data_IF_663100733583
#
_entry.id   IF_663100733583
#
_cell.length_a   1.000
_cell.length_b   1.000
_cell.length_c   1.000
_cell.angle_alpha   90.00
_cell.angle_beta   90.00
_cell.angle_gamma   90.00
#
_symmetry.space_group_name_H-M   'P 1'
#
loop_
_entity.id
_entity.type
_entity.pdbx_description
1 polymer ?
#
# COMPACT_ATOMS: atom_id res chain seq x y z
N UNK A 1 -52.53 66.56 -7.05
CA UNK A 1 -53.37 65.53 -6.40
C UNK A 1 -53.27 64.67 -7.25
N UNK A 2 -52.16 63.43 -6.58
CA UNK A 2 -52.51 62.13 -7.47
C UNK A 2 -53.57 61.18 -6.43
N UNK A 3 -53.79 60.14 -7.45
CA UNK A 3 -53.66 59.15 -7.36
C UNK A 3 -53.79 58.12 -8.66
N UNK A 4 -53.12 56.83 -8.92
CA UNK A 4 -53.39 55.58 -9.43
C UNK A 4 -54.04 54.99 -10.39
N UNK A 5 -53.97 54.08 -10.95
CA UNK A 5 -52.81 52.45 -11.31
C UNK A 5 -52.41 52.62 -12.71
N UNK A 6 -51.18 52.25 -12.72
CA UNK A 6 -50.61 50.52 -12.31
C UNK A 6 -50.27 49.30 -14.06
N UNK A 7 -50.07 49.88 -15.01
CA UNK A 7 -48.91 48.55 -15.25
C UNK A 7 -49.47 47.27 -15.70
N UNK A 8 -49.69 46.94 -16.46
CA UNK A 8 -49.57 45.31 -17.22
C UNK A 8 -47.83 44.87 -17.72
N UNK A 9 -47.51 44.04 -16.94
CA UNK A 9 -46.12 43.32 -17.85
C UNK A 9 -45.82 42.28 -16.88
N UNK A 10 -45.95 41.62 -16.81
CA UNK A 10 -45.57 40.25 -16.50
C UNK A 10 -45.83 38.65 -17.08
N UNK A 11 -44.51 38.50 -17.95
CA UNK A 11 -44.06 37.44 -18.64
C UNK A 11 -42.93 37.52 -19.13
N UNK A 12 -42.16 35.62 -19.00
CA UNK A 12 -40.81 35.48 -19.58
C UNK A 12 -39.60 35.81 -18.55
N UNK A 13 -39.45 35.45 -17.46
CA UNK A 13 -38.85 35.28 -16.42
C UNK A 13 -38.40 33.85 -15.67
N UNK A 14 -39.54 33.05 -16.09
CA UNK A 14 -39.86 31.61 -15.21
C UNK A 14 -39.28 30.44 -16.04
N UNK A 15 -39.13 30.76 -17.01
CA UNK A 15 -38.59 29.62 -17.93
C UNK A 15 -37.43 29.29 -17.95
N UNK A 16 -36.10 30.20 -17.52
CA UNK A 16 -34.45 29.84 -17.95
C UNK A 16 -34.10 29.86 -17.06
N UNK A 17 -34.89 30.21 -15.58
CA UNK A 17 -34.01 29.49 -14.27
C UNK A 17 -33.99 28.54 -13.80
N UNK A 18 -35.62 27.93 -14.23
CA UNK A 18 -35.68 26.44 -14.17
C UNK A 18 -34.97 25.41 -15.11
N UNK A 19 -34.84 25.79 -16.37
CA UNK A 19 -33.68 24.95 -17.08
C UNK A 19 -32.39 25.11 -16.48
N UNK A 20 -31.85 26.01 -15.84
CA UNK A 20 -30.33 26.52 -15.19
C UNK A 20 -30.14 25.87 -14.13
N UNK A 21 -31.25 25.67 -13.42
CA UNK A 21 -31.51 24.91 -12.05
C UNK A 21 -31.37 22.98 -12.13
N UNK A 22 -32.20 22.71 -12.75
CA UNK A 22 -31.88 21.36 -13.41
C UNK A 22 -30.99 20.79 -14.04
N UNK A 23 -30.59 21.60 -15.25
CA UNK A 23 -29.10 21.68 -15.93
C UNK A 23 -28.01 21.33 -15.08
N UNK A 24 -27.84 22.56 -14.09
CA UNK A 24 -26.81 22.03 -13.19
C UNK A 24 -26.66 21.23 -12.33
N UNK A 25 -28.22 20.69 -11.55
CA UNK A 25 -28.34 19.27 -10.66
C UNK A 25 -28.50 17.84 -11.12
N UNK A 26 -28.40 17.74 -12.83
CA UNK A 26 -28.20 17.20 -13.35
C UNK A 26 -26.23 16.97 -13.61
N UNK A 27 -25.73 18.11 -14.04
CA UNK A 27 -24.46 17.77 -14.39
C UNK A 27 -23.27 17.71 -12.61
N UNK A 28 -23.95 18.14 -11.57
CA UNK A 28 -23.43 17.99 -10.31
C UNK A 28 -23.36 16.12 -9.70
N UNK A 29 -24.85 15.93 -9.96
CA UNK A 29 -25.11 14.16 -9.86
C UNK A 29 -24.66 13.50 -10.86
N UNK A 30 -24.21 13.84 -12.32
CA UNK A 30 -23.19 12.89 -13.36
C UNK A 30 -22.07 12.98 -13.15
N UNK A 31 -21.34 13.95 -12.60
CA UNK A 31 -20.00 14.34 -11.91
C UNK A 31 -20.05 13.39 -10.53
N UNK A 32 -20.65 13.78 -9.72
CA UNK A 32 -20.39 12.61 -8.58
C UNK A 32 -20.35 11.47 -8.98
N UNK A 33 -21.48 10.46 -9.69
CA UNK A 33 -21.09 9.39 -10.31
C UNK A 33 -20.11 8.49 -11.10
N UNK A 34 -19.35 9.60 -11.39
CA UNK A 34 -17.76 9.30 -12.81
C UNK A 34 -17.34 9.52 -11.57
N UNK A 35 -16.97 10.10 -10.89
CA UNK A 35 -16.29 9.91 -9.55
C UNK A 35 -16.13 9.03 -8.00
N UNK A 36 -17.73 8.68 -8.36
CA UNK A 36 -17.62 7.38 -7.47
C UNK A 36 -17.73 6.14 -7.86
N UNK A 37 -17.26 6.01 -9.44
CA UNK A 37 -16.78 4.77 -10.25
C UNK A 37 -15.68 5.30 -10.11
N UNK A 38 -14.75 6.30 -10.65
CA UNK A 38 -13.14 6.10 -10.45
C UNK A 38 -12.86 5.72 -9.27
N UNK A 39 -13.35 6.15 -7.81
CA UNK A 39 -12.82 5.69 -6.81
C UNK A 39 -13.19 4.14 -7.01
N UNK A 40 -14.16 3.33 -7.51
CA UNK A 40 -14.50 1.61 -7.13
C UNK A 40 -13.49 0.87 -7.75
N UNK A 41 -13.28 1.94 -8.96
CA UNK A 41 -12.07 1.46 -10.07
C UNK A 41 -10.51 1.53 -9.84
N UNK A 42 -10.33 1.96 -8.56
CA UNK A 42 -9.00 2.28 -7.79
C UNK A 42 -8.73 2.17 -6.49
N UNK A 43 -9.47 1.11 -5.93
CA UNK A 43 -9.59 0.92 -4.23
C UNK A 43 -8.70 0.95 -3.60
N UNK A 44 -7.08 1.04 -3.98
CA UNK A 44 -5.86 0.91 -3.15
C UNK A 44 -5.69 2.04 -3.63
N UNK A 45 -6.29 3.74 -4.04
CA UNK A 45 -5.67 5.12 -3.69
C UNK A 45 -6.08 5.53 -2.38
N UNK A 46 -4.64 6.16 -1.79
CA UNK A 46 -5.32 6.79 -0.91
C UNK A 46 -6.70 7.79 -1.76
N UNK A 47 -7.92 8.77 -0.45
CA UNK A 47 -8.52 9.30 -0.94
C UNK A 47 -8.32 10.43 -2.07
N UNK A 48 -6.87 11.16 -0.87
CA UNK A 48 -6.10 12.49 -1.65
C UNK A 48 -5.63 11.87 -3.29
N UNK A 49 -4.77 10.27 -3.12
CA UNK A 49 -4.38 10.45 -4.25
C UNK A 49 -5.61 9.98 -5.19
N UNK A 50 -6.46 9.59 -5.32
CA UNK A 50 -8.10 9.26 -5.89
C UNK A 50 -7.95 10.95 -6.72
N UNK A 51 -8.93 11.32 -5.39
CA UNK A 51 -9.28 12.93 -5.78
C UNK A 51 -8.17 13.75 -6.82
N UNK A 52 -6.64 13.82 -6.65
CA UNK A 52 -6.16 14.26 -7.32
C UNK A 52 -6.21 14.16 -8.73
N UNK A 53 -5.85 12.54 -8.74
CA UNK A 53 -6.00 12.20 -9.66
C UNK A 53 -7.58 12.25 -10.97
N UNK A 54 -8.20 12.34 -10.03
CA UNK A 54 -9.69 12.91 -10.74
C UNK A 54 -9.56 14.48 -10.82
N UNK A 55 -9.50 14.92 -9.98
CA UNK A 55 -9.45 16.34 -10.62
C UNK A 55 -8.80 16.69 -11.58
N UNK A 56 -6.88 16.37 -12.24
CA UNK A 56 -6.38 16.45 -12.62
C UNK A 56 -6.40 15.66 -14.22
N UNK A 57 -7.31 14.97 -14.04
CA UNK A 57 -7.59 14.07 -15.62
C UNK A 57 -8.84 15.28 -15.81
N UNK A 58 -9.46 15.51 -14.99
CA UNK A 58 -10.87 16.21 -15.48
C UNK A 58 -10.70 17.77 -16.07
N UNK A 59 -9.50 18.28 -15.45
CA UNK A 59 -8.91 19.63 -15.84
C UNK A 59 -8.17 19.69 -16.91
N UNK A 60 -7.30 18.81 -17.36
CA UNK A 60 -6.56 18.85 -18.68
C UNK A 60 -7.46 17.47 -19.48
N UNK A 61 -8.23 16.97 -19.16
CA UNK A 61 -9.53 16.06 -20.81
C UNK A 61 -10.57 15.92 -20.41
N UNK A 62 -11.13 16.36 -19.60
CA UNK A 62 -12.30 17.01 -19.42
C UNK A 62 -13.26 15.59 -19.22
N UNK A 63 -14.30 15.43 -18.32
CA UNK A 63 -15.38 14.53 -18.03
C UNK A 63 -15.69 13.82 -18.64
N UNK A 64 -15.94 13.60 -19.90
CA UNK A 64 -16.39 13.26 -21.00
C UNK A 64 -15.26 11.78 -21.89
N UNK A 65 -13.85 12.42 -21.47
CA UNK A 65 -13.25 11.51 -21.95
C UNK A 65 -12.31 10.73 -20.60
N UNK A 66 -12.32 11.28 -19.74
CA UNK A 66 -12.40 10.22 -18.35
C UNK A 66 -14.11 9.06 -18.24
N UNK A 67 -14.96 9.23 -18.69
CA UNK A 67 -16.28 8.36 -18.67
C UNK A 67 -15.64 7.26 -19.42
N UNK A 68 -14.91 7.69 -20.73
CA UNK A 68 -14.20 6.73 -22.09
C UNK A 68 -13.09 5.68 -21.29
N UNK A 69 -12.14 6.91 -21.14
CA UNK A 69 -11.45 6.01 -19.97
C UNK A 69 -11.70 5.00 -18.98
N UNK A 70 -12.51 5.20 -18.15
CA UNK A 70 -13.71 4.03 -17.52
C UNK A 70 -14.19 3.18 -18.06
N UNK A 71 -14.77 3.48 -19.22
CA UNK A 71 -15.38 2.03 -19.83
C UNK A 71 -14.01 1.34 -20.54
N UNK A 72 -13.20 2.00 -21.46
CA UNK A 72 -12.08 1.12 -21.43
C UNK A 72 -11.20 0.28 -20.58
N UNK A 73 -10.91 0.88 -19.49
CA UNK A 73 -10.30 0.46 -17.90
C UNK A 73 -11.49 -1.28 -17.99
N UNK A 74 -12.52 -1.24 -17.69
CA UNK A 74 -13.47 -1.61 -17.49
C UNK A 74 -13.55 -2.93 -18.20
N UNK A 75 -13.52 -2.58 -19.47
CA UNK A 75 -13.44 -3.84 -20.87
C UNK A 75 -11.83 -4.40 -21.02
N UNK A 76 -10.54 -3.87 -20.69
CA UNK A 76 -9.61 -4.24 -20.18
C UNK A 76 -9.82 -5.21 -19.30
N UNK A 77 -10.33 -4.91 -18.15
CA UNK A 77 -10.27 -5.48 -16.75
C UNK A 77 -10.69 -6.96 -16.78
N UNK A 78 -12.28 -7.34 -17.57
CA UNK A 78 -13.25 -8.02 -17.41
C UNK A 78 -12.10 -9.48 -18.11
N UNK A 79 -11.44 -9.57 -19.06
CA UNK A 79 -11.00 -10.73 -19.14
C UNK A 79 -9.96 -11.28 -17.98
N UNK A 80 -9.25 -10.48 -17.40
CA UNK A 80 -8.39 -10.67 -16.38
C UNK A 80 -8.85 -10.94 -15.08
N UNK A 81 -10.26 -10.75 -14.75
CA UNK A 81 -11.33 -10.62 -13.43
C UNK A 81 -11.97 -12.47 -14.46
N UNK A 82 -12.10 -12.49 -15.38
CA UNK A 82 -12.22 -14.57 -15.84
C UNK A 82 -11.14 -15.31 -15.40
N UNK A 83 -10.11 -14.38 -15.91
CA UNK A 83 -8.85 -15.62 -15.88
C UNK A 83 -8.42 -15.43 -14.37
N UNK A 84 -7.84 -14.58 -13.46
CA UNK A 84 -7.08 -14.41 -12.42
C UNK A 84 -8.09 -13.83 -11.00
N UNK A 85 -9.51 -13.80 -11.27
CA UNK A 85 -10.61 -13.13 -10.44
C UNK A 85 -10.15 -11.89 -9.59
N UNK A 86 -9.99 -11.84 -8.29
CA UNK A 86 -9.94 -10.70 -7.69
C UNK A 86 -8.93 -9.86 -7.48
N UNK A 87 -7.59 -10.79 -8.15
CA UNK A 87 -6.07 -10.17 -8.83
C UNK A 87 -6.18 -9.55 -9.19
N UNK A 88 -7.19 -9.41 -10.50
CA UNK A 88 -7.21 -8.54 -11.79
C UNK A 88 -7.10 -6.96 -11.12
N UNK A 89 -8.09 -6.51 -9.78
CA UNK A 89 -7.44 -5.28 -9.19
C UNK A 89 -6.46 -5.21 -8.74
N UNK A 90 -5.38 -5.81 -8.14
CA UNK A 90 -4.62 -5.90 -7.46
C UNK A 90 -3.15 -5.15 -8.83
N UNK A 91 -3.38 -6.36 -10.20
CA UNK A 91 -2.97 -6.20 -10.98
C UNK A 91 -2.70 -4.35 -11.56
N UNK A 92 -3.75 -3.84 -11.83
CA UNK A 92 -4.29 -2.53 -11.85
C UNK A 92 -3.90 -1.59 -10.94
N UNK A 93 -3.76 -1.78 -9.80
CA UNK A 93 -3.31 -0.62 -8.36
C UNK A 93 -1.82 -1.04 -8.49
N UNK A 94 -0.92 -2.17 -8.48
CA UNK A 94 0.26 -2.36 -9.09
C UNK A 94 0.58 -1.47 -10.02
N UNK A 95 -0.01 -1.40 -11.34
CA UNK A 95 0.71 -0.38 -12.07
C UNK A 95 0.55 1.00 -11.88
N UNK A 96 -0.53 1.14 -11.17
CA UNK A 96 -0.59 2.58 -10.95
C UNK A 96 0.28 3.05 -10.14
N UNK A 97 0.95 2.42 -8.88
CA UNK A 97 1.71 3.05 -8.31
C UNK A 97 3.24 2.57 -8.69
N UNK A 98 3.61 2.49 -10.01
CA UNK A 98 4.65 2.06 -10.44
C UNK A 98 5.32 1.13 -10.23
N UNK A 99 4.69 -0.12 -10.10
CA UNK A 99 5.05 -1.36 -9.65
C UNK A 99 5.11 -2.74 -10.71
N UNK A 100 6.03 -2.29 -11.71
CA UNK A 100 5.66 -2.74 -12.71
C UNK A 100 6.20 -3.84 -13.20
N UNK A 101 7.42 -4.16 -12.28
CA UNK A 101 8.32 -5.71 -11.92
C UNK A 101 7.27 -6.83 -11.58
N UNK A 102 6.66 -6.03 -10.62
CA UNK A 102 5.59 -7.55 -10.15
C UNK A 102 4.32 -7.46 -10.47
N UNK A 103 4.36 -6.97 -12.39
CA UNK A 103 3.36 -7.69 -13.42
C UNK A 103 4.04 -7.73 -14.38
N UNK A 104 5.27 -8.56 -14.33
CA UNK A 104 6.17 -8.76 -15.63
C UNK A 104 5.68 -9.94 -16.40
N UNK A 105 4.91 -10.83 -15.60
CA UNK A 105 4.34 -11.90 -15.67
C UNK A 105 3.27 -11.98 -17.21
N UNK A 106 2.42 -10.83 -16.38
CA UNK A 106 1.31 -10.55 -17.84
C UNK A 106 2.05 -10.27 -19.29
N UNK A 107 3.42 -9.89 -19.06
CA UNK A 107 4.32 -9.12 -20.61
C UNK A 107 4.08 -10.49 -21.70
N UNK A 108 4.39 -11.77 -20.28
CA UNK A 108 4.95 -12.85 -21.00
C UNK A 108 3.49 -13.54 -21.25
N UNK A 109 2.40 -13.50 -20.44
CA UNK A 109 0.90 -14.83 -20.27
C UNK A 109 -0.02 -14.01 -21.37
N UNK A 110 -0.32 -12.62 -21.46
CA UNK A 110 -0.90 -11.68 -22.33
C UNK A 110 -0.59 -10.15 -22.45
N UNK A 111 0.80 -10.33 -23.76
CA UNK A 111 1.15 -9.14 -23.82
C UNK A 111 0.21 -8.07 -24.46
N UNK A 112 -1.08 -8.21 -24.72
CA UNK A 112 -1.96 -7.61 -25.38
C UNK A 112 -2.81 -6.79 -24.06
N UNK A 113 -2.99 -7.50 -23.50
CA UNK A 113 -3.54 -6.81 -22.40
C UNK A 113 -2.67 -5.95 -21.47
N UNK A 114 -1.60 -6.29 -21.27
CA UNK A 114 -0.47 -5.62 -20.49
C UNK A 114 -0.15 -4.33 -21.41
N UNK A 115 0.12 -4.63 -22.50
CA UNK A 115 0.08 -2.92 -23.22
C UNK A 115 -1.24 -2.21 -23.34
N UNK A 116 -2.49 -2.86 -23.47
CA UNK A 116 -3.86 -1.87 -22.76
C UNK A 116 -3.55 -1.19 -21.53
N UNK A 117 -3.34 -2.27 -20.35
CA UNK A 117 -3.03 -1.66 -19.15
C UNK A 117 -2.40 -0.59 -19.03
N UNK A 118 -1.32 -0.48 -19.44
CA UNK A 118 -0.12 0.18 -19.16
C UNK A 118 -0.13 1.57 -19.86
N UNK A 119 -0.69 1.18 -20.83
CA UNK A 119 -1.12 2.95 -21.84
C UNK A 119 -2.34 3.28 -21.67
N UNK A 120 -3.22 2.62 -20.21
CA UNK A 120 -4.19 3.18 -19.46
C UNK A 120 -3.58 3.75 -18.50
N UNK A 121 -2.50 3.20 -18.00
CA UNK A 121 -1.99 3.93 -16.13
C UNK A 121 -1.34 5.23 -16.81
N UNK A 122 -0.44 5.10 -17.92
CA UNK A 122 -0.10 6.21 -18.47
C UNK A 122 -0.80 7.70 -18.62
N UNK A 123 -2.25 7.24 -19.15
CA UNK A 123 -3.33 8.45 -19.62
C UNK A 123 -3.71 9.19 -18.44
N UNK A 124 -3.95 7.84 -17.11
CA UNK A 124 -4.43 8.30 -15.98
C UNK A 124 -3.10 9.38 -15.49
N UNK A 125 -2.07 9.42 -15.50
CA UNK A 125 -1.31 9.39 -14.82
C UNK A 125 -0.26 10.65 -15.53
N UNK A 126 -0.28 10.95 -16.53
CA UNK A 126 0.29 11.93 -17.87
C UNK A 126 -1.26 12.41 -18.85
N UNK A 127 -1.85 12.98 -17.78
CA UNK A 127 -3.19 12.87 -19.21
C UNK A 127 -3.05 14.60 -19.76
N UNK A 128 -2.12 15.16 -19.53
CA UNK A 128 -1.66 16.24 -20.67
C UNK A 128 -0.22 15.92 -21.70
N UNK A 129 -0.23 14.63 -21.71
CA UNK A 129 1.00 14.09 -22.63
C UNK A 129 0.72 13.55 -24.05
N UNK A 130 0.88 13.66 -25.05
CA UNK A 130 0.49 13.50 -26.34
C UNK A 130 1.29 11.81 -27.12
N UNK A 131 0.15 11.19 -27.57
CA UNK A 131 0.24 9.80 -28.23
C UNK A 131 1.22 9.59 -29.14
N UNK A 132 2.31 10.52 -28.97
CA UNK A 132 3.66 9.85 -29.84
C UNK A 132 4.80 9.90 -28.96
N UNK A 133 4.59 9.20 -27.70
CA UNK A 133 5.97 8.94 -26.81
C UNK A 133 6.41 7.70 -26.80
N UNK A 134 7.51 6.77 -26.81
CA UNK A 134 7.82 5.68 -26.85
C UNK A 134 7.31 5.11 -25.17
N UNK A 135 7.13 3.59 -25.56
CA UNK A 135 7.27 2.38 -24.12
C UNK A 135 8.02 3.08 -23.65
N UNK A 136 9.67 3.03 -23.62
CA UNK A 136 10.45 3.75 -22.82
C UNK A 136 10.02 5.00 -21.90
N UNK A 137 9.91 5.62 -22.48
CA UNK A 137 9.90 7.45 -21.96
C UNK A 137 8.58 7.03 -21.22
N UNK A 138 7.66 6.16 -21.78
CA UNK A 138 6.22 6.21 -20.34
C UNK A 138 6.60 5.25 -19.72
N UNK A 139 7.51 4.32 -19.36
CA UNK A 139 7.99 3.24 -18.45
C UNK A 139 8.76 4.28 -17.50
N UNK A 140 9.64 5.29 -17.94
CA UNK A 140 10.32 6.55 -16.90
C UNK A 140 9.53 7.60 -16.56
N UNK A 141 8.25 7.92 -17.10
CA UNK A 141 7.08 8.75 -16.14
C UNK A 141 6.60 7.70 -15.22
N UNK A 142 5.90 6.65 -15.48
CA UNK A 142 5.70 5.65 -14.28
C UNK A 142 6.64 5.03 -13.46
N UNK A 143 7.58 5.39 -13.46
CA UNK A 143 8.71 5.22 -12.60
C UNK A 143 8.64 6.56 -11.59
N UNK A 144 8.61 7.70 -11.85
CA UNK A 144 7.64 8.80 -10.83
C UNK A 144 6.70 8.67 -9.84
N UNK A 145 6.69 9.57 -8.67
CA UNK A 145 5.79 9.49 -8.23
C UNK A 145 4.79 9.90 -8.84
N UNK A 146 2.93 9.96 -8.10
CA UNK A 146 2.05 10.50 -8.71
C UNK A 146 2.28 11.75 -8.54
N UNK A 147 2.34 12.29 -9.47
CA UNK A 147 2.07 13.94 -9.77
C UNK A 147 0.88 14.46 -8.90
N UNK A 148 0.97 14.84 -7.76
CA UNK A 148 0.06 15.34 -6.48
C UNK A 148 -0.32 16.83 -7.07
N UNK A 149 -1.65 17.57 -7.31
CA UNK A 149 -1.44 19.04 -8.08
C UNK A 149 -0.90 19.94 -6.49
N UNK A 150 -0.11 21.08 -6.99
CA UNK A 150 0.86 21.32 -5.89
C UNK A 150 2.05 20.77 -5.19
N UNK A 151 2.84 20.16 -5.79
CA UNK A 151 4.17 19.55 -5.75
C UNK A 151 5.08 21.09 -5.09
N UNK A 152 4.92 21.10 -3.67
CA UNK A 152 5.46 21.79 -3.00
C UNK A 152 5.52 20.94 -1.96
N UNK A 153 4.40 20.83 -1.32
CA UNK A 153 4.36 19.81 0.06
C UNK A 153 3.96 18.33 0.02
N UNK A 154 3.85 17.58 -0.79
CA UNK A 154 3.30 16.39 -1.12
C UNK A 154 4.52 15.37 -1.23
N UNK A 155 5.36 15.46 -1.09
CA UNK A 155 6.33 14.46 -1.22
C UNK A 155 7.17 14.42 0.62
N UNK A 156 7.29 15.93 1.04
CA UNK A 156 7.39 16.52 2.44
C UNK A 156 6.12 15.82 3.42
N UNK A 157 4.69 15.91 3.02
CA UNK A 157 3.53 15.45 3.53
C UNK A 157 3.16 13.61 3.79
N UNK A 158 4.23 12.84 2.92
CA UNK A 158 3.49 11.54 3.08
C UNK A 158 4.61 10.84 3.65
N UNK A 159 6.22 11.77 3.81
CA UNK A 159 6.78 12.04 5.47
C UNK A 159 6.07 12.61 6.28
N UNK A 160 4.68 12.50 6.31
CA UNK A 160 3.96 13.11 7.27
C UNK A 160 4.74 12.74 8.37
N UNK A 161 5.32 13.84 9.42
CA UNK A 161 6.38 14.50 10.58
C UNK A 161 5.09 13.88 11.20
N UNK A 162 5.15 12.46 11.79
CA UNK A 162 5.21 11.54 13.06
C UNK A 162 6.73 12.20 13.45
N UNK A 163 6.90 13.03 14.27
CA UNK A 163 8.14 13.21 14.40
C UNK A 163 8.93 12.07 14.78
N UNK A 164 10.03 11.56 14.48
CA UNK A 164 10.66 10.17 14.87
C UNK A 164 10.46 9.89 16.31
N UNK A 165 10.67 11.06 17.04
CA UNK A 165 9.89 10.99 18.19
C UNK A 165 8.55 10.35 18.98
N UNK A 166 7.60 10.75 18.17
CA UNK A 166 6.37 10.10 18.27
C UNK A 166 6.68 8.38 17.86
N UNK A 167 7.15 7.91 16.82
CA UNK A 167 7.44 6.76 16.72
C UNK A 167 8.40 6.38 17.56
N UNK A 168 9.52 6.67 17.98
CA UNK A 168 10.44 6.29 19.23
C UNK A 168 9.69 6.10 20.44
N UNK A 169 9.08 7.02 20.79
CA UNK A 169 8.31 7.28 22.08
C UNK A 169 7.27 6.21 21.84
N UNK A 170 6.23 5.81 21.02
CA UNK A 170 5.83 4.63 20.87
C UNK A 170 6.19 3.16 21.20
N UNK A 171 7.59 3.19 20.25
CA UNK A 171 8.56 2.04 20.21
C UNK A 171 9.17 1.74 21.81
N UNK A 172 9.11 3.02 22.57
CA UNK A 172 9.80 2.58 23.82
C UNK A 172 9.01 2.76 24.97
N UNK A 173 7.64 3.00 24.74
CA UNK A 173 6.24 2.85 25.49
C UNK A 173 6.00 1.39 25.70
N UNK A 174 5.58 1.22 27.15
CA UNK A 174 5.48 0.22 27.77
C UNK A 174 4.06 -0.50 26.82
N UNK A 175 4.08 -1.61 26.61
CA UNK A 175 3.00 -2.65 25.62
C UNK A 175 1.91 -2.01 26.29
N UNK A 176 0.61 -1.78 25.27
CA UNK A 176 -0.39 -1.89 25.78
C UNK A 176 -1.74 -3.22 25.41
N UNK A 177 -1.74 -3.40 26.20
CA UNK A 177 -3.13 -4.29 26.90
C UNK A 177 -2.45 -6.07 26.12
N UNK A 178 -1.45 -6.42 27.04
CA UNK A 178 -0.82 -7.28 26.99
C UNK A 178 -1.91 -8.43 26.70
N UNK A 179 -2.77 -8.66 27.68
CA UNK A 179 -3.84 -9.97 27.99
C UNK A 179 -4.46 -9.62 26.70
N UNK A 180 -4.66 -8.76 26.06
CA UNK A 180 -6.03 -8.63 24.41
C UNK A 180 -5.39 -8.90 23.55
N UNK A 181 -3.83 -8.93 23.20
CA UNK A 181 -3.31 -8.67 22.30
C UNK A 181 -2.10 -10.02 22.44
N UNK A 182 -0.87 -9.88 22.97
CA UNK A 182 0.34 -10.81 23.44
C UNK A 182 -0.47 -12.11 23.84
N UNK A 183 -1.41 -12.48 24.39
CA UNK A 183 -1.53 -13.60 24.94
C UNK A 183 -2.12 -13.95 24.30
N UNK A 184 -3.10 -13.84 23.56
CA UNK A 184 -4.29 -14.95 22.38
C UNK A 184 -3.20 -14.99 21.34
N UNK A 185 -2.24 -14.08 20.79
CA UNK A 185 -0.80 -14.50 19.76
C UNK A 185 -0.14 -15.51 19.97
N UNK A 186 0.47 -15.83 21.17
CA UNK A 186 1.11 -16.35 22.00
C UNK A 186 0.28 -17.68 22.31
N UNK A 187 -0.86 -17.72 22.28
CA UNK A 187 -1.84 -19.35 22.32
C UNK A 187 -1.78 -20.12 21.09
N UNK A 188 -2.19 -18.64 20.06
CA UNK A 188 -1.93 -19.18 18.81
C UNK A 188 -0.69 -19.86 18.06
N UNK A 189 0.36 -19.20 18.50
CA UNK A 189 1.66 -19.75 18.49
C UNK A 189 1.68 -20.99 18.75
N UNK A 190 1.74 -21.03 20.04
CA UNK A 190 1.69 -22.50 20.77
C UNK A 190 0.96 -23.80 20.25
N UNK A 191 -0.08 -23.53 19.86
CA UNK A 191 -1.04 -24.46 18.98
C UNK A 191 -1.03 -24.38 17.82
N UNK A 192 -0.21 -23.66 16.96
CA UNK A 192 0.72 -24.04 15.60
C UNK A 192 1.84 -24.53 15.82
N UNK A 193 2.71 -24.51 16.81
CA UNK A 193 4.05 -24.87 17.06
C UNK A 193 2.98 -26.75 17.61
N UNK A 194 2.12 -27.07 18.14
CA UNK A 194 1.65 -27.99 19.08
C UNK A 194 1.48 -29.35 17.18
N UNK A 195 0.77 -28.36 16.67
CA UNK A 195 -0.42 -28.79 15.17
C UNK A 195 1.21 -29.16 14.06
N UNK A 196 2.18 -28.65 14.14
CA UNK A 196 2.84 -28.66 13.57
C UNK A 196 3.58 -29.98 13.30
N UNK A 197 3.66 -30.75 11.87
CA UNK A 197 4.09 -32.16 11.42
C UNK A 197 5.04 -31.39 10.28
N UNK A 198 6.18 -32.75 10.17
CA UNK A 198 7.01 -32.78 9.03
C UNK A 198 6.29 -33.08 7.56
N UNK A 199 5.53 -33.91 7.65
CA UNK A 199 4.67 -34.77 7.23
C UNK A 199 3.95 -33.05 5.76
N UNK A 200 3.02 -32.35 6.88
CA UNK A 200 2.52 -31.13 6.38
C UNK A 200 3.39 -30.04 5.48
N UNK A 201 4.50 -29.39 6.66
CA UNK A 201 4.88 -28.43 6.67
C UNK A 201 6.46 -28.45 6.55
N UNK A 202 6.96 -27.71 5.85
CA UNK A 202 9.03 -28.32 6.04
C UNK A 202 9.61 -27.53 6.72
N UNK A 203 8.77 -26.27 7.79
CA UNK A 203 9.24 -26.03 8.77
C UNK A 203 7.92 -25.24 9.88
N UNK A 204 8.12 -24.83 10.97
CA UNK A 204 7.12 -23.75 11.66
C UNK A 204 7.19 -22.75 11.21
N UNK A 205 6.41 -21.62 10.69
CA UNK A 205 6.45 -19.93 10.14
C UNK A 205 5.40 -19.76 10.70
N UNK A 206 5.70 -18.44 10.76
CA UNK A 206 4.83 -17.39 11.79
C UNK A 206 4.84 -16.21 10.50
N UNK A 207 3.67 -15.08 10.29
CA UNK A 207 3.67 -14.28 9.44
C UNK A 207 2.66 -13.31 10.20
N UNK A 208 3.17 -12.17 10.81
CA UNK A 208 3.00 -10.94 10.95
C UNK A 208 2.40 -10.16 10.03
N UNK A 209 1.32 -9.98 9.41
CA UNK A 209 0.78 -8.71 8.93
C UNK A 209 0.01 -7.68 9.33
N UNK A 210 0.19 -6.83 9.28
CA UNK A 210 -0.50 -5.57 9.64
C UNK A 210 -0.08 -3.98 8.62
N UNK A 211 -0.72 -3.08 9.14
CA UNK A 211 -0.40 -1.88 8.58
C UNK A 211 0.84 -1.16 9.53
N UNK A 212 1.47 -0.09 8.77
CA UNK A 212 3.00 0.66 9.30
C UNK A 212 2.40 1.23 10.84
N UNK A 213 3.17 1.14 11.59
CA UNK A 213 3.04 1.77 13.30
C UNK A 213 1.95 1.35 13.50
N UNK A 214 1.22 -0.48 13.13
CA UNK A 214 0.29 -1.21 13.89
C UNK A 214 0.71 -1.90 15.43
N UNK A 215 1.83 -1.88 15.44
CA UNK A 215 2.80 -2.06 16.88
C UNK A 215 3.30 -3.53 16.36
N UNK A 216 3.40 -4.08 15.17
CA UNK A 216 3.86 -5.31 15.04
C UNK A 216 5.66 -5.26 15.59
N UNK A 217 6.29 -4.42 15.76
CA UNK A 217 7.70 -4.65 15.82
C UNK A 217 8.10 -5.38 17.68
N UNK A 218 7.04 -4.20 18.21
CA UNK A 218 6.60 -4.18 20.00
C UNK A 218 6.18 -5.17 20.11
N UNK A 219 5.29 -6.13 19.38
CA UNK A 219 4.73 -7.36 19.76
C UNK A 219 5.50 -8.03 19.64
N UNK A 220 6.37 -8.26 18.44
CA UNK A 220 7.56 -9.05 18.58
C UNK A 220 8.98 -9.46 19.53
N UNK A 221 8.84 -7.96 20.33
CA UNK A 221 9.84 -7.68 21.15
C UNK A 221 9.04 -8.23 22.63
N UNK A 222 8.14 -7.99 22.71
CA UNK A 222 7.13 -8.30 23.92
C UNK A 222 6.75 -10.13 23.73
N UNK A 223 6.63 -10.62 22.88
CA UNK A 223 7.27 -12.38 22.50
C UNK A 223 8.52 -12.75 22.67
N UNK A 224 9.32 -12.00 22.51
CA UNK A 224 10.86 -12.27 22.67
C UNK A 224 11.37 -12.56 24.00
N UNK A 225 10.38 -11.59 25.13
CA UNK A 225 10.47 -11.49 26.38
C UNK A 225 10.16 -12.90 27.16
N UNK A 226 8.80 -13.27 26.34
CA UNK A 226 8.01 -14.62 26.92
C UNK A 226 9.16 -15.78 26.17
N UNK A 227 9.46 -15.41 25.34
CA UNK A 227 10.15 -16.85 24.38
C UNK A 227 11.69 -16.62 24.50
N UNK A 228 12.20 -17.46 24.11
CA UNK A 228 13.88 -17.39 23.86
C UNK A 228 13.27 -17.07 22.43
N UNK A 229 14.38 -16.08 21.87
CA UNK A 229 14.19 -15.76 20.41
C UNK A 229 15.37 -15.07 20.21
N UNK A 230 15.67 -15.37 18.76
CA UNK A 230 17.17 -14.58 18.09
C UNK A 230 16.53 -13.71 16.89
N UNK A 231 16.22 -12.59 17.53
CA UNK A 231 15.72 -11.08 16.61
C UNK A 231 16.88 -10.87 15.38
N UNK A 232 15.78 -11.06 14.76
CA UNK A 232 17.09 -10.08 13.30
C UNK A 232 16.55 -9.67 12.39
N UNK A 233 16.93 -8.20 11.99
CA UNK A 233 15.83 -7.19 11.60
C UNK A 233 16.46 -7.29 10.19
N UNK A 234 15.74 -6.99 9.05
CA UNK A 234 16.44 -7.19 8.01
C UNK A 234 16.19 -5.74 7.23
N UNK A 235 15.72 -4.49 7.60
CA UNK A 235 15.68 -3.27 7.36
C UNK A 235 16.89 -2.55 6.65
N UNK A 236 16.08 -2.16 5.49
CA UNK A 236 17.60 -1.64 4.50
C UNK A 236 18.62 -0.78 5.19
N UNK A 237 19.63 -0.82 4.85
CA UNK A 237 21.15 -0.19 5.45
C UNK A 237 20.75 1.27 5.76
N UNK A 238 21.09 1.99 6.70
CA UNK A 238 20.83 3.48 6.57
C UNK A 238 19.28 3.90 6.90
N UNK A 239 18.47 3.32 7.34
CA UNK A 239 17.14 3.28 7.25
C UNK A 239 17.15 4.11 8.86
N UNK A 240 16.44 5.08 8.90
CA UNK A 240 16.09 6.09 10.13
C UNK A 240 14.91 5.70 10.95
N UNK A 241 14.27 4.61 10.86
CA UNK A 241 13.33 3.56 11.11
C UNK A 241 13.67 2.49 12.55
N UNK A 242 12.89 2.13 13.52
CA UNK A 242 13.22 1.30 14.41
C UNK A 242 12.45 -0.10 14.31
N UNK A 243 13.08 -1.40 14.37
CA UNK A 243 14.37 -0.84 15.08
C UNK A 243 15.67 -0.93 13.82
N UNK A 244 16.42 -0.47 14.28
CA UNK A 244 17.50 -0.62 13.32
C UNK A 244 18.02 -2.12 12.58
N UNK A 245 19.18 -2.16 11.27
CA UNK A 245 19.65 -2.79 11.07
C UNK A 245 20.16 -4.04 11.91
N UNK A 246 19.95 -5.06 11.92
CA UNK A 246 20.65 -5.98 13.50
C UNK A 246 21.90 -6.45 12.54
N UNK A 247 23.63 -6.62 13.55
CA UNK A 247 24.26 -6.90 13.33
C UNK A 247 24.28 -8.72 12.60
N UNK A 248 23.54 -9.21 12.86
CA UNK A 248 23.46 -10.36 12.28
C UNK A 248 22.54 -10.44 10.51
N UNK A 249 21.82 -9.40 10.45
CA UNK A 249 21.73 -9.17 9.01
C UNK A 249 22.38 -9.34 8.09
N UNK A 250 23.66 -8.58 8.16
CA UNK A 250 24.94 -8.88 7.26
C UNK A 250 25.09 -10.51 6.80
N UNK A 251 25.45 -11.54 7.73
CA UNK A 251 25.33 -12.69 7.95
C UNK A 251 24.44 -13.55 6.93
N UNK A 252 22.83 -13.03 7.14
CA UNK A 252 21.79 -13.49 6.75
C UNK A 252 21.47 -12.96 5.14
N UNK A 253 22.14 -11.26 5.09
CA UNK A 253 22.37 -11.70 3.63
C UNK A 253 23.64 -11.06 3.13
N UNK A 254 24.49 -12.16 3.12
CA UNK A 254 25.84 -11.74 2.59
C UNK A 254 26.03 -11.34 1.57
N UNK A 255 26.76 -10.09 1.41
CA UNK A 255 27.10 -9.48 0.32
C UNK A 255 28.93 -8.81 0.14
N UNK A 256 29.31 -9.53 -0.65
CA UNK A 256 29.01 -10.57 -1.64
C UNK A 256 28.61 -12.07 -1.40
N UNK A 257 27.97 -12.35 -2.41
CA UNK A 257 27.36 -13.50 -2.40
C UNK A 257 28.28 -14.87 -1.87
N UNK A 258 27.88 -16.12 -0.89
CA UNK A 258 28.89 -16.99 -1.08
C UNK A 258 28.83 -17.88 -2.20
N UNK A 259 29.82 -18.54 -2.53
CA UNK A 259 29.67 -19.57 -3.70
C UNK A 259 29.03 -20.78 -3.21
N UNK A 260 29.02 -21.04 -1.84
CA UNK A 260 28.04 -22.15 -1.43
C UNK A 260 27.35 -21.70 0.25
N UNK A 261 26.17 -21.28 -0.61
CA UNK A 261 24.84 -20.95 0.63
C UNK A 261 24.31 -21.46 1.43
N UNK A 262 24.31 -23.07 1.07
CA UNK A 262 24.14 -24.52 1.92
C UNK A 262 25.25 -24.30 2.96
N UNK A 263 26.21 -24.45 3.12
CA UNK A 263 27.30 -24.42 4.18
C UNK A 263 27.81 -23.14 4.66
N UNK A 264 27.65 -21.83 4.08
CA UNK A 264 26.79 -20.52 4.78
C UNK A 264 26.07 -20.48 5.98
N UNK A 265 25.18 -20.93 5.42
CA UNK A 265 23.87 -20.86 6.10
C UNK A 265 23.65 -21.96 7.47
N UNK A 266 24.52 -23.25 6.86
CA UNK A 266 24.26 -24.31 7.80
C UNK A 266 25.01 -23.83 8.87
N UNK A 267 26.66 -23.49 8.93
CA UNK A 267 27.45 -22.37 9.95
C UNK A 267 26.64 -21.52 10.20
N UNK A 268 25.83 -20.70 10.01
CA UNK A 268 25.18 -19.52 10.95
C UNK A 268 24.28 -20.04 11.49
N UNK A 269 23.75 -21.24 11.20
CA UNK A 269 22.20 -21.60 11.60
C UNK A 269 23.09 -22.39 13.37
N UNK A 270 24.50 -23.21 12.98
CA UNK A 270 24.84 -23.89 13.71
C UNK A 270 25.09 -22.75 14.78
N UNK A 271 25.81 -21.17 14.49
CA UNK A 271 26.83 -20.85 15.58
C UNK A 271 25.47 -20.04 16.11
N UNK A 272 24.39 -19.69 15.73
CA UNK A 272 22.71 -19.61 16.88
C UNK A 272 22.36 -20.21 17.28
N UNK A 273 22.51 -21.95 17.54
CA UNK A 273 21.87 -22.28 18.09
C UNK A 273 22.64 -22.83 19.24
N UNK A 274 24.67 -22.94 19.34
CA UNK A 274 25.30 -22.99 19.90
C UNK A 274 25.40 -21.74 20.84
N UNK A 275 25.27 -20.72 20.26
CA UNK A 275 25.15 -19.74 21.03
C UNK A 275 23.63 -19.58 22.29
N UNK A 276 22.49 -20.16 21.42
CA UNK A 276 21.40 -20.60 22.12
C UNK A 276 21.62 -21.55 23.41
N UNK A 277 22.27 -22.62 22.55
CA UNK A 277 22.39 -23.71 23.98
C UNK A 277 23.62 -23.20 25.12
N UNK A 278 24.42 -22.38 24.69
CA UNK A 278 25.55 -22.19 26.06
C UNK A 278 24.95 -20.55 26.89
N UNK A 279 23.57 -20.31 25.59
CA UNK A 279 23.02 -19.13 26.78
C UNK A 279 21.80 -20.23 28.23
N UNK A 280 21.79 -20.63 27.16
CA UNK A 280 20.67 -21.81 28.32
C UNK A 280 21.40 -22.96 29.84
N UNK A 281 22.40 -23.16 29.15
CA UNK A 281 23.62 -23.93 29.97
C UNK A 281 24.43 -22.36 30.66
N UNK A 282 24.68 -21.75 30.48
CA UNK A 282 25.15 -20.34 31.40
C UNK A 282 24.64 -20.63 32.98
N UNK A 283 23.88 -20.80 33.22
CA UNK A 283 22.95 -20.61 34.50
C UNK A 283 22.10 -19.10 34.74
N UNK A 284 22.40 -18.70 33.71
CA UNK A 284 21.93 -17.08 33.60
C UNK A 284 20.34 -17.27 33.76
N UNK A 285 20.03 -18.02 32.96
CA UNK A 285 18.33 -18.40 32.83
C UNK A 285 17.89 -18.73 34.41
N UNK A 286 17.87 -19.24 35.45
CA UNK A 286 17.96 -19.78 36.53
C UNK A 286 17.83 -18.02 37.48
N UNK A 287 18.84 -17.15 36.81
CA UNK A 287 18.16 -15.78 37.59
C UNK A 287 17.47 -15.04 37.23
N UNK A 288 16.93 -14.88 35.92
CA UNK A 288 15.29 -14.50 35.20
C UNK A 288 13.97 -14.88 35.53
N UNK A 289 14.36 -16.75 36.02
CA UNK A 289 13.31 -16.99 36.42
C UNK A 289 12.76 -16.29 37.75
N UNK A 290 13.78 -15.91 38.68
CA UNK A 290 14.07 -15.44 39.79
C UNK A 290 13.33 -13.82 40.35
N UNK A 291 13.09 -13.23 39.13
CA UNK A 291 12.95 -11.86 39.08
C UNK A 291 11.67 -11.32 38.14
N UNK A 292 11.14 -12.54 37.71
CA UNK A 292 10.07 -12.36 37.23
C UNK A 292 8.17 -13.09 38.48
#
# INVERSE_FOLDING_TARGET
MNDTKTNSNREDTHSTASKTTASNRNSSKRTAAVEARFARLNPALSKDEADSLFLTFVAHSGLQKLERFLDKLERVCEPLVQEIGVHARLVWCLLINGNLQRVSYLQNSDPTIYNQLFQLVYCLRCPTEHSTISHNEMLHALQRPIPLGSQEDSQELLEYQWSTRFAQEGFQSEYKKPNTILDPVMETLQQSSKNWSPDKLKAPFASIIGPTMSGKTCLLMELGKKLPAVYICLRPKGSSGLPSWSKLADDILPEPRPKNLQLHYAKHLIAILEATADFFSSGKVAKLDQAS
#
